data_IF_632083614958
#
_entry.id   IF_632083614958
#
_cell.length_a   1.000
_cell.length_b   1.000
_cell.length_c   1.000
_cell.angle_alpha   90.00
_cell.angle_beta   90.00
_cell.angle_gamma   90.00
#
_symmetry.space_group_name_H-M   'P 1'
#
loop_
_entity.id
_entity.type
_entity.pdbx_description
1 polymer ?
#
# COMPACT_ATOMS: atom_id res chain seq x y z
N UNK A 1 -1.73 -16.88 7.03
CA UNK A 1 -1.48 -15.12 6.18
C UNK A 1 -1.10 -14.10 7.97
N UNK A 2 -0.65 -12.88 8.28
CA UNK A 2 -0.29 -12.29 8.89
C UNK A 2 -1.98 -11.28 9.23
N UNK A 3 -2.60 -11.97 10.08
CA UNK A 3 -4.05 -11.72 10.69
C UNK A 3 -3.45 -10.90 11.66
N UNK A 4 -2.32 -9.51 11.57
CA UNK A 4 -2.25 -9.07 12.72
C UNK A 4 -2.07 -7.81 12.15
N UNK A 5 -3.22 -6.58 12.58
CA UNK A 5 -2.64 -4.70 12.07
C UNK A 5 -1.55 -5.18 11.66
N UNK A 6 -1.31 -4.15 10.71
CA UNK A 6 0.16 -4.30 10.52
C UNK A 6 0.29 -3.02 9.42
N UNK A 7 1.11 -1.85 9.54
CA UNK A 7 1.46 -0.86 8.66
C UNK A 7 2.78 -0.41 8.14
N UNK A 8 2.89 0.01 6.96
CA UNK A 8 4.20 0.52 6.81
C UNK A 8 4.46 2.38 6.43
N UNK A 9 5.39 2.62 7.15
CA UNK A 9 5.40 3.63 7.57
C UNK A 9 6.66 4.22 6.70
N UNK A 10 6.34 5.25 6.22
CA UNK A 10 7.77 6.19 5.59
C UNK A 10 7.98 7.11 6.24
N UNK A 11 9.21 7.80 6.78
CA UNK A 11 9.42 9.01 7.22
C UNK A 11 10.59 9.47 6.65
N UNK A 12 10.19 10.57 6.39
CA UNK A 12 11.20 12.03 5.59
C UNK A 12 11.53 13.23 7.01
N UNK A 13 12.71 12.67 6.98
CA UNK A 13 13.70 13.43 8.16
C UNK A 13 13.71 14.64 7.78
N UNK A 14 13.53 16.05 8.38
CA UNK A 14 13.75 17.77 8.23
C UNK A 14 15.20 18.02 8.42
N UNK A 15 15.93 17.53 7.36
CA UNK A 15 17.94 17.18 7.46
C UNK A 15 17.78 17.19 5.96
N UNK A 16 19.07 18.20 5.71
CA UNK A 16 20.02 18.40 4.64
C UNK A 16 21.22 17.50 4.47
N UNK A 17 21.17 16.45 3.28
CA UNK A 17 22.20 15.79 3.27
C UNK A 17 21.70 14.76 3.70
N UNK A 18 22.85 13.53 3.42
CA UNK A 18 22.51 11.89 4.10
C UNK A 18 23.35 11.84 5.61
N UNK A 19 22.60 10.71 6.00
CA UNK A 19 23.12 10.60 7.14
C UNK A 19 23.94 9.52 7.24
N UNK A 20 24.77 10.36 8.13
CA UNK A 20 25.99 9.34 8.25
C UNK A 20 25.79 8.26 9.51
N UNK A 21 26.63 7.20 9.33
CA UNK A 21 26.91 6.39 10.46
C UNK A 21 26.35 6.74 12.25
N UNK A 22 26.92 7.28 12.42
CA UNK A 22 26.96 7.25 13.83
C UNK A 22 25.51 8.47 13.82
N UNK A 23 24.83 8.59 13.20
CA UNK A 23 23.88 9.53 13.11
C UNK A 23 22.65 8.37 12.72
N UNK A 24 23.22 7.17 12.19
CA UNK A 24 21.48 6.14 11.80
C UNK A 24 21.95 5.13 13.61
N UNK A 25 23.04 5.03 13.76
CA UNK A 25 23.00 4.72 15.04
C UNK A 25 22.20 5.26 16.50
N UNK A 26 22.46 6.53 16.64
CA UNK A 26 20.70 7.28 17.26
C UNK A 26 19.42 6.43 17.20
N UNK A 27 18.96 6.50 16.33
CA UNK A 27 17.76 5.93 15.99
C UNK A 27 17.48 4.27 15.91
N UNK A 28 18.35 3.27 15.02
CA UNK A 28 18.35 2.09 14.76
C UNK A 28 19.23 1.64 14.82
N UNK A 29 19.14 0.03 15.85
CA UNK A 29 20.04 -0.45 16.44
C UNK A 29 20.12 -1.39 15.97
N UNK A 30 21.20 -2.71 15.95
CA UNK A 30 21.04 -4.37 15.85
C UNK A 30 21.39 -5.53 16.94
N UNK A 31 21.29 -4.73 18.03
CA UNK A 31 21.77 -4.97 19.46
C UNK A 31 20.99 -5.30 20.50
N UNK A 32 21.48 -6.49 21.35
CA UNK A 32 20.75 -6.41 22.50
C UNK A 32 21.13 -5.14 23.62
N UNK A 33 20.07 -4.21 23.93
CA UNK A 33 20.64 -3.79 24.68
C UNK A 33 21.11 -4.17 26.18
N UNK A 34 22.38 -3.13 26.95
CA UNK A 34 22.89 -4.12 27.33
C UNK A 34 21.69 -4.07 29.59
N UNK A 35 21.53 -5.97 29.84
CA UNK A 35 20.90 -5.95 30.85
C UNK A 35 20.97 -5.09 32.12
N UNK A 36 22.56 -4.95 32.31
CA UNK A 36 22.23 -3.96 33.44
C UNK A 36 22.23 -2.88 33.34
N UNK A 37 22.19 -2.17 32.23
CA UNK A 37 22.44 -0.62 32.21
C UNK A 37 20.44 0.00 31.71
N UNK A 38 20.10 -1.12 31.00
CA UNK A 38 18.60 -1.35 30.53
C UNK A 38 18.31 -2.28 30.15
N UNK A 39 17.32 -2.98 31.30
CA UNK A 39 16.82 -4.19 31.34
C UNK A 39 15.66 -3.78 30.61
N UNK A 40 14.89 -2.97 30.70
CA UNK A 40 13.43 -2.73 30.06
C UNK A 40 13.80 -3.13 28.33
N UNK A 41 14.58 -1.83 28.31
CA UNK A 41 14.88 -2.07 26.41
C UNK A 41 15.67 -3.45 26.22
N UNK A 42 16.30 -4.12 27.50
CA UNK A 42 16.43 -5.39 26.69
C UNK A 42 15.53 -6.53 26.81
N UNK A 43 14.61 -6.60 27.95
CA UNK A 43 13.20 -7.13 27.52
C UNK A 43 12.39 -6.87 26.24
N UNK A 44 12.44 -6.02 25.99
CA UNK A 44 11.15 -5.66 24.73
C UNK A 44 12.04 -6.16 23.97
N UNK A 45 13.51 -5.95 23.67
CA UNK A 45 14.08 -6.34 22.35
C UNK A 45 14.19 -7.93 22.29
N UNK A 46 14.57 -8.45 23.20
CA UNK A 46 14.17 -9.65 23.67
C UNK A 46 12.89 -10.44 23.26
N UNK A 47 11.93 -9.74 23.42
CA UNK A 47 10.60 -10.31 23.60
C UNK A 47 10.16 -10.21 21.69
N UNK A 48 10.23 -9.07 21.37
CA UNK A 48 9.55 -8.62 19.93
C UNK A 48 10.18 -8.37 18.70
N UNK A 49 12.46 -8.21 18.87
CA UNK A 49 12.77 -7.81 17.85
C UNK A 49 14.20 -9.04 17.55
N UNK A 50 13.51 -10.67 18.21
CA UNK A 50 14.42 -11.64 17.70
C UNK A 50 14.62 -12.31 16.15
N UNK A 51 14.92 -12.57 15.46
CA UNK A 51 14.82 -13.69 14.67
C UNK A 51 14.62 -14.65 14.54
N UNK A 52 14.06 -15.81 14.59
CA UNK A 52 14.31 -17.43 14.67
C UNK A 52 14.23 -17.58 16.00
N UNK A 53 14.71 -19.07 16.79
CA UNK A 53 15.36 -19.64 16.33
C UNK A 53 15.90 -20.66 14.95
N UNK A 54 16.58 -20.24 14.10
CA UNK A 54 16.11 -21.16 12.51
C UNK A 54 17.59 -21.76 12.27
N UNK A 55 17.91 -22.08 11.21
CA UNK A 55 18.98 -22.87 10.50
C UNK A 55 18.92 -24.39 11.11
N UNK A 56 20.47 -24.85 11.45
CA UNK A 56 20.76 -26.07 12.55
C UNK A 56 19.60 -26.50 13.24
N UNK A 57 19.36 -25.37 14.14
CA UNK A 57 19.03 -25.24 15.67
C UNK A 57 17.54 -25.31 15.01
N UNK A 58 16.66 -25.25 14.29
CA UNK A 58 15.06 -25.49 13.79
C UNK A 58 15.07 -25.12 12.49
N UNK A 59 15.33 -26.68 11.54
CA UNK A 59 15.27 -26.72 10.18
C UNK A 59 13.62 -26.25 9.88
N UNK A 60 12.94 -26.59 10.55
CA UNK A 60 11.15 -26.52 9.93
C UNK A 60 10.92 -25.22 10.19
N UNK A 61 11.28 -24.22 10.31
CA UNK A 61 10.93 -22.66 10.58
C UNK A 61 10.95 -22.30 9.11
N UNK A 62 9.20 -22.09 8.85
CA UNK A 62 8.69 -21.08 7.72
C UNK A 62 10.04 -19.98 6.90
N UNK A 63 10.89 -19.29 7.79
CA UNK A 63 12.31 -19.08 6.83
C UNK A 63 13.41 -19.96 5.87
N UNK A 64 13.40 -20.98 6.38
CA UNK A 64 14.13 -22.13 5.81
C UNK A 64 13.40 -22.44 4.73
N UNK A 65 14.65 -22.54 3.77
CA UNK A 65 14.18 -22.40 2.27
C UNK A 65 16.10 -23.07 1.81
N UNK A 66 16.23 -24.54 1.25
CA UNK A 66 16.80 -25.15 1.00
C UNK A 66 18.22 -25.35 1.77
N UNK A 67 17.86 -25.58 3.28
CA UNK A 67 18.84 -26.07 4.23
C UNK A 67 19.44 -24.45 4.82
N UNK A 68 18.92 -23.09 4.13
CA UNK A 68 19.14 -21.78 4.59
C UNK A 68 18.26 -20.92 4.92
N UNK A 69 18.86 -20.41 6.09
CA UNK A 69 17.63 -19.02 5.92
C UNK A 69 17.59 -18.01 4.91
N UNK A 70 16.12 -17.86 4.56
CA UNK A 70 15.87 -16.97 3.42
C UNK A 70 16.15 -15.77 4.06
N UNK A 71 16.18 -15.41 5.22
CA UNK A 71 16.50 -13.84 5.64
C UNK A 71 18.63 -13.61 6.13
N UNK A 72 18.96 -14.67 5.89
CA UNK A 72 20.31 -15.44 6.02
C UNK A 72 20.65 -14.56 7.19
N UNK A 73 19.96 -15.73 8.41
CA UNK A 73 20.15 -15.19 9.40
C UNK A 73 21.20 -16.94 9.98
N UNK A 74 22.29 -16.84 11.07
CA UNK A 74 22.47 -15.45 11.95
C UNK A 74 23.00 -14.76 10.85
N UNK A 75 23.34 -13.13 11.27
CA UNK A 75 24.17 -12.34 10.63
C UNK A 75 25.35 -12.30 10.80
N UNK A 76 26.33 -12.00 9.62
CA UNK A 76 27.74 -12.02 10.37
C UNK A 76 27.63 -10.44 11.51
N UNK A 77 28.92 -10.78 12.71
CA UNK A 77 28.73 -9.85 13.64
C UNK A 77 30.02 -8.64 12.65
N UNK A 78 29.67 -7.31 13.31
CA UNK A 78 30.19 -6.18 13.13
C UNK A 78 30.86 -5.28 14.16
N UNK A 79 31.22 -4.54 14.60
CA UNK A 79 31.68 -3.56 15.58
C UNK A 79 31.10 -2.58 15.32
N UNK A 80 31.18 -1.91 14.03
CA UNK A 80 30.49 -0.55 13.77
C UNK A 80 29.37 -0.77 12.74
N UNK A 81 28.91 0.12 12.97
CA UNK A 81 27.87 0.83 11.63
C UNK A 81 28.31 1.51 10.06
N UNK A 82 28.46 0.54 9.18
CA UNK A 82 29.23 1.24 8.12
C UNK A 82 28.25 1.19 7.03
N UNK A 83 28.11 2.80 6.61
CA UNK A 83 26.95 2.91 5.02
C UNK A 83 28.34 2.30 4.05
N UNK A 84 27.53 1.23 2.87
CA UNK A 84 28.21 0.44 1.97
C UNK A 84 27.85 1.54 0.38
N UNK A 85 29.14 1.34 -0.14
CA UNK A 85 28.49 2.24 -1.80
C UNK A 85 27.20 2.71 -2.13
N UNK A 86 26.66 1.22 -2.40
CA UNK A 86 25.38 1.31 -2.85
C UNK A 86 24.14 1.57 -1.82
N UNK A 87 24.28 2.76 -0.73
CA UNK A 87 23.84 3.07 0.17
C UNK A 87 23.25 2.31 1.20
N UNK A 88 23.44 0.79 1.08
CA UNK A 88 23.04 -0.01 1.86
C UNK A 88 23.66 0.39 3.54
N UNK A 89 22.78 0.17 4.81
CA UNK A 89 23.60 0.14 5.87
C UNK A 89 23.95 -1.25 6.26
N UNK A 90 25.24 -1.57 6.73
CA UNK A 90 25.94 -2.68 8.00
C UNK A 90 25.67 -2.47 8.83
N UNK A 91 24.67 -2.49 10.01
CA UNK A 91 24.71 -1.82 11.29
C UNK A 91 25.53 -2.91 12.15
N UNK A 92 25.88 -2.37 13.21
CA UNK A 92 26.79 -2.99 14.45
C UNK A 92 26.34 -4.17 15.20
N UNK A 93 26.44 -5.16 15.41
CA UNK A 93 26.01 -6.51 15.88
C UNK A 93 27.59 -6.88 16.38
N UNK A 94 27.95 -6.31 17.77
CA UNK A 94 29.58 -6.65 17.97
C UNK A 94 29.37 -7.87 18.78
N UNK A 95 30.36 -8.91 18.76
CA UNK A 95 30.06 -9.74 19.61
C UNK A 95 30.52 -9.79 21.23
N UNK A 96 29.61 -9.32 22.03
CA UNK A 96 30.09 -8.50 23.50
C UNK A 96 29.15 -9.49 24.49
N UNK A 97 28.94 -10.82 24.08
CA UNK A 97 28.35 -11.72 25.32
C UNK A 97 26.99 -11.78 25.74
N UNK A 98 26.34 -10.87 25.14
CA UNK A 98 24.86 -10.21 25.59
C UNK A 98 24.35 -11.71 24.55
N UNK A 99 23.18 -11.93 25.76
CA UNK A 99 22.46 -12.81 24.77
C UNK A 99 21.04 -13.36 25.49
N UNK A 100 20.30 -13.47 24.81
CA UNK A 100 18.96 -13.55 25.21
C UNK A 100 18.04 -15.08 24.89
N UNK A 101 17.03 -15.76 25.67
CA UNK A 101 16.81 -17.12 25.34
C UNK A 101 15.43 -17.14 24.11
N UNK A 102 15.61 -17.34 23.20
CA UNK A 102 14.25 -17.56 22.96
C UNK A 102 13.92 -19.10 22.14
N UNK A 103 13.06 -19.39 22.49
CA UNK A 103 12.17 -20.82 22.43
C UNK A 103 13.39 -22.14 22.90
N UNK A 104 14.00 -21.89 23.94
CA UNK A 104 15.17 -22.80 24.91
C UNK A 104 16.57 -22.66 23.91
N UNK A 105 16.68 -21.78 22.89
CA UNK A 105 18.15 -21.57 22.05
C UNK A 105 18.16 -20.15 22.36
N UNK A 106 19.54 -20.30 22.78
CA UNK A 106 20.14 -19.06 23.53
C UNK A 106 21.08 -18.37 21.77
N UNK A 107 20.42 -17.10 21.91
CA UNK A 107 20.57 -15.97 20.79
C UNK A 107 21.19 -14.78 21.03
N UNK A 108 22.12 -14.10 20.24
CA UNK A 108 23.19 -13.05 20.54
C UNK A 108 22.62 -11.98 19.33
N UNK A 109 23.20 -10.79 19.39
CA UNK A 109 23.02 -9.61 18.12
C UNK A 109 23.23 -10.22 16.99
N UNK A 110 23.45 -11.61 16.23
CA UNK A 110 23.59 -11.84 15.25
C UNK A 110 21.93 -12.28 14.78
N UNK A 111 20.68 -12.45 15.57
CA UNK A 111 19.81 -12.77 15.40
C UNK A 111 18.77 -11.22 16.06
N UNK A 112 19.33 -10.51 16.47
CA UNK A 112 18.47 -9.21 17.00
C UNK A 112 18.09 -8.47 15.20
N UNK A 113 17.11 -8.19 14.84
CA UNK A 113 16.14 -7.57 14.01
C UNK A 113 16.09 -6.03 14.16
N UNK A 114 16.60 -5.54 12.85
CA UNK A 114 16.77 -3.99 12.96
C UNK A 114 16.14 -3.30 13.65
N UNK A 115 15.94 -2.10 14.92
CA UNK A 115 14.81 -1.63 15.93
C UNK A 115 15.38 -0.59 16.04
N UNK A 116 14.29 0.42 16.85
CA UNK A 116 14.27 1.16 17.75
C UNK A 116 13.40 0.99 19.28
N UNK A 117 15.14 1.18 20.20
CA UNK A 117 14.65 0.75 21.75
C UNK A 117 13.41 1.25 21.81
N UNK A 118 13.46 2.70 21.99
CA UNK A 118 11.87 3.23 22.26
C UNK A 118 10.50 3.54 21.77
N UNK A 119 10.89 2.81 20.39
CA UNK A 119 9.57 2.55 19.76
C UNK A 119 8.76 0.97 20.36
N UNK A 120 9.78 -0.11 20.61
CA UNK A 120 9.82 -1.41 20.87
C UNK A 120 9.21 -1.38 22.92
N UNK A 121 9.98 -0.20 23.25
CA UNK A 121 9.90 -0.15 24.69
C UNK A 121 7.86 0.24 24.90
N UNK A 122 7.75 1.49 23.76
CA UNK A 122 6.82 2.21 24.06
C UNK A 122 5.17 1.66 23.48
N UNK A 123 5.21 0.60 22.27
CA UNK A 123 4.62 0.05 21.41
C UNK A 123 3.97 -1.48 21.89
N UNK A 124 5.59 -2.23 23.02
CA UNK A 124 5.47 -3.59 22.94
C UNK A 124 5.04 -4.78 21.91
N UNK A 125 5.72 -4.31 20.39
CA UNK A 125 5.23 -4.70 19.26
C UNK A 125 6.38 -5.01 18.29
N UNK A 126 6.39 -6.17 17.41
CA UNK A 126 7.62 -5.88 16.69
C UNK A 126 7.63 -5.13 16.07
N UNK A 127 8.09 -4.33 15.57
CA UNK A 127 8.67 -2.72 14.92
C UNK A 127 10.23 -3.21 14.21
N UNK A 128 10.30 -3.54 12.97
CA UNK A 128 11.19 -3.37 11.94
C UNK A 128 11.77 -2.06 11.69
N UNK A 129 12.66 -1.24 11.63
CA UNK A 129 12.99 0.06 11.74
C UNK A 129 14.70 0.15 10.58
N UNK A 130 14.29 0.51 9.43
CA UNK A 130 15.21 0.33 8.63
C UNK A 130 15.93 1.85 7.75
N UNK A 131 17.05 2.26 7.59
CA UNK A 131 17.33 3.10 6.98
C UNK A 131 17.05 3.01 5.27
N UNK A 132 16.37 3.51 4.89
CA UNK A 132 15.55 3.56 2.67
C UNK A 132 17.27 4.34 2.32
N UNK A 133 17.75 3.65 1.64
CA UNK A 133 18.73 4.84 0.24
C UNK A 133 18.02 4.49 -0.67
N UNK A 134 18.39 6.06 -1.58
CA UNK A 134 18.09 6.15 -2.95
C UNK A 134 17.22 5.47 -3.73
N UNK A 135 17.95 4.15 -4.02
CA UNK A 135 17.66 3.21 -5.04
C UNK A 135 17.01 1.49 -4.29
N UNK A 136 16.73 2.48 -2.82
CA UNK A 136 15.67 1.40 -2.07
C UNK A 136 14.20 1.85 -1.98
N UNK A 137 14.09 3.10 -2.18
CA UNK A 137 13.05 4.21 -1.90
C UNK A 137 11.98 4.20 -2.61
N UNK A 138 12.42 3.34 -4.01
CA UNK A 138 10.97 3.18 -5.20
C UNK A 138 10.54 1.80 -4.75
N UNK A 139 11.39 1.01 -4.08
CA UNK A 139 10.66 -0.37 -3.42
C UNK A 139 9.64 -0.34 -2.29
N UNK A 140 10.01 1.43 -1.84
CA UNK A 140 9.34 1.20 -0.25
C UNK A 140 7.68 1.93 -1.08
N UNK A 141 7.95 3.13 -1.94
CA UNK A 141 7.05 3.91 -2.10
C UNK A 141 6.40 3.09 -3.20
N UNK A 142 6.09 2.28 -4.18
CA UNK A 142 5.72 1.75 -5.25
C UNK A 142 5.15 0.31 -4.36
N UNK A 143 5.89 -0.32 -4.06
CA UNK A 143 5.33 -1.99 -3.58
C UNK A 143 4.57 -1.54 -2.37
N UNK A 144 4.20 -0.93 -1.58
CA UNK A 144 3.19 -1.18 -1.07
C UNK A 144 1.94 -0.42 -1.21
N UNK A 145 1.86 0.97 -2.78
CA UNK A 145 1.11 1.02 -3.32
C UNK A 145 0.13 0.24 -3.85
N UNK A 146 1.14 -0.89 -4.72
CA UNK A 146 0.97 -1.21 -6.04
C UNK A 146 0.65 -2.80 -5.39
N UNK A 147 1.06 -2.99 -4.62
CA UNK A 147 0.74 -4.58 -3.60
C UNK A 147 -0.23 -4.63 -3.93
N UNK A 148 -0.68 -5.32 -4.55
CA UNK A 148 -2.51 -5.79 -5.17
C UNK A 148 -3.22 -6.01 -3.55
N UNK A 149 -4.08 -6.10 -3.48
CA UNK A 149 -5.35 -6.43 -2.45
C UNK A 149 -5.38 -8.71 -2.36
N UNK A 150 -5.01 -8.95 -1.05
CA UNK A 150 -5.03 -10.42 -0.52
C UNK A 150 -5.92 -10.94 -1.38
N UNK A 151 -5.72 -11.99 -2.32
CA UNK A 151 -6.49 -13.23 -3.48
C UNK A 151 -6.36 -14.27 -2.82
N UNK A 152 -7.54 -15.00 -3.04
CA UNK A 152 -8.20 -16.75 -2.92
C UNK A 152 -8.34 -16.76 -4.32
N UNK A 153 -7.60 -18.14 -4.99
CA UNK A 153 -8.25 -18.96 -6.07
C UNK A 153 -8.99 -19.72 -5.31
N UNK A 154 -10.56 -19.50 -6.11
CA UNK A 154 -10.81 -20.87 -6.16
C UNK A 154 -11.43 -21.85 -7.52
N UNK A 155 -11.11 -22.60 -7.59
CA UNK A 155 -11.30 -23.93 -8.34
C UNK A 155 -12.71 -24.38 -8.45
N UNK A 156 -13.62 -24.06 -9.63
CA UNK A 156 -15.10 -24.60 -9.83
C UNK A 156 -15.28 -25.79 -10.65
N UNK A 157 -15.02 -26.81 -9.91
CA UNK A 157 -15.36 -27.91 -10.46
C UNK A 157 -16.99 -28.26 -11.46
N UNK A 158 -17.05 -28.22 -12.23
CA UNK A 158 -18.32 -28.74 -12.78
C UNK A 158 -18.60 -30.19 -12.51
N UNK A 159 -19.76 -31.03 -11.82
CA UNK A 159 -19.94 -32.28 -11.47
C UNK A 159 -20.55 -32.65 -13.40
N UNK A 160 -19.34 -33.67 -13.66
CA UNK A 160 -19.63 -34.36 -15.04
C UNK A 160 -21.29 -34.87 -14.91
N UNK A 161 -22.29 -34.53 -15.19
CA UNK A 161 -23.90 -35.61 -15.53
C UNK A 161 -23.04 -36.79 -15.83
N UNK A 162 -23.40 -37.74 -15.57
CA UNK A 162 -23.42 -39.15 -15.62
C UNK A 162 -24.47 -39.43 -17.15
N UNK A 163 -23.64 -39.55 -17.88
CA UNK A 163 -24.33 -40.42 -19.36
C UNK A 163 -23.34 -39.39 -20.74
N UNK A 164 -22.80 -38.54 -20.64
CA UNK A 164 -22.29 -37.63 -21.72
C UNK A 164 -21.13 -38.63 -21.85
N UNK A 165 -21.43 -40.00 -23.63
CA UNK A 165 -20.41 -39.81 -24.29
C UNK A 165 -19.55 -39.02 -24.93
N UNK A 166 -18.20 -39.20 -24.47
CA UNK A 166 -16.87 -38.65 -24.91
C UNK A 166 -16.79 -38.23 -26.72
N UNK A 167 -17.24 -37.61 -27.15
CA UNK A 167 -17.39 -37.07 -28.67
C UNK A 167 -17.64 -35.43 -28.54
N UNK A 168 -16.65 -34.61 -27.78
CA UNK A 168 -16.75 -33.12 -27.57
C UNK A 168 -15.65 -32.45 -26.96
N UNK A 169 -14.25 -32.53 -26.96
CA UNK A 169 -13.11 -31.63 -27.02
C UNK A 169 -13.61 -30.11 -27.00
N UNK A 170 -14.59 -29.87 -25.93
CA UNK A 170 -15.35 -28.72 -25.75
C UNK A 170 -13.72 -28.11 -24.81
N UNK A 171 -12.50 -27.32 -25.52
CA UNK A 171 -11.30 -26.98 -24.86
C UNK A 171 -11.62 -26.53 -23.14
N UNK A 172 -10.67 -27.14 -22.29
CA UNK A 172 -10.91 -26.89 -21.13
C UNK A 172 -10.76 -25.54 -20.69
N UNK A 173 -11.81 -24.68 -20.34
CA UNK A 173 -11.57 -22.72 -20.26
C UNK A 173 -10.59 -22.55 -19.02
N UNK A 174 -9.32 -22.76 -19.04
CA UNK A 174 -8.48 -22.86 -17.94
C UNK A 174 -9.31 -21.23 -17.18
N UNK A 175 -9.58 -20.00 -17.65
CA UNK A 175 -10.00 -18.88 -16.86
C UNK A 175 -11.33 -19.01 -16.66
N UNK A 176 -12.44 -19.88 -17.08
CA UNK A 176 -13.40 -19.81 -16.75
C UNK A 176 -13.77 -20.69 -15.46
N UNK A 177 -12.79 -21.67 -14.85
CA UNK A 177 -12.76 -23.08 -13.85
C UNK A 177 -11.95 -22.41 -12.75
N UNK A 178 -11.91 -21.19 -12.40
CA UNK A 178 -11.22 -20.56 -11.28
C UNK A 178 -11.60 -19.40 -10.99
N UNK A 179 -12.63 -19.03 -9.99
CA UNK A 179 -12.87 -17.54 -9.40
C UNK A 179 -11.12 -16.85 -8.70
N UNK A 180 -11.39 -15.51 -8.89
CA UNK A 180 -10.17 -15.16 -8.09
C UNK A 180 -11.05 -14.12 -7.25
N UNK A 181 -10.89 -14.18 -5.63
CA UNK A 181 -12.00 -13.77 -4.91
C UNK A 181 -11.26 -12.79 -3.35
N UNK A 182 -11.47 -11.54 -3.75
CA UNK A 182 -11.07 -10.66 -2.96
C UNK A 182 -11.05 -11.16 -1.39
N UNK A 183 -9.75 -11.03 -0.51
CA UNK A 183 -9.93 -11.82 0.61
C UNK A 183 -9.87 -10.19 1.24
N UNK A 184 -10.60 -10.32 2.95
CA UNK A 184 -11.24 -9.38 3.57
C UNK A 184 -10.63 -9.93 4.85
N UNK A 185 -9.86 -9.32 5.56
CA UNK A 185 -9.19 -9.85 6.87
C UNK A 185 -10.23 -9.02 7.67
N UNK A 186 -10.64 -10.11 9.03
CA UNK A 186 -12.00 -9.89 10.00
C UNK A 186 -12.27 -8.35 10.40
N UNK A 187 -10.47 -7.96 10.25
CA UNK A 187 -10.29 -6.33 10.92
C UNK A 187 -10.99 -5.35 9.94
N UNK A 188 -10.42 -5.54 8.33
CA UNK A 188 -11.25 -4.88 7.56
C UNK A 188 -12.43 -4.82 7.44
N UNK A 189 -12.98 -6.45 7.31
CA UNK A 189 -14.57 -6.29 7.29
C UNK A 189 -15.08 -5.88 8.44
N UNK A 190 -14.61 -5.68 9.74
CA UNK A 190 -15.55 -4.90 10.74
C UNK A 190 -15.28 -3.54 10.78
N UNK A 191 -14.38 -2.61 9.99
CA UNK A 191 -14.25 -1.18 10.05
C UNK A 191 -15.33 -0.87 8.85
N UNK A 192 -15.15 -1.91 8.34
CA UNK A 192 -16.53 -1.57 6.85
C UNK A 192 -18.01 -1.47 7.56
N UNK A 193 -17.99 -2.68 7.89
CA UNK A 193 -19.81 -2.67 8.41
C UNK A 193 -19.90 -1.62 9.40
N UNK A 194 -18.58 -1.24 10.37
CA UNK A 194 -19.06 0.08 11.42
C UNK A 194 -19.21 1.46 10.55
N UNK A 195 -18.81 1.36 9.34
CA UNK A 195 -18.69 2.83 8.38
C UNK A 195 -17.36 3.54 8.61
N UNK A 196 -16.47 2.97 8.97
CA UNK A 196 -15.59 4.37 9.30
C UNK A 196 -14.50 4.30 8.09
N UNK A 197 -13.99 5.68 8.12
CA UNK A 197 -13.33 6.16 6.66
C UNK A 197 -12.30 5.71 6.96
N UNK A 198 -11.94 4.38 5.27
CA UNK A 198 -11.02 3.94 4.98
C UNK A 198 -9.66 3.87 3.85
N UNK A 199 -9.85 5.55 3.96
CA UNK A 199 -8.82 6.27 3.35
C UNK A 199 -8.69 7.62 3.04
N UNK A 200 -7.78 8.27 4.08
CA UNK A 200 -7.64 9.83 4.12
C UNK A 200 -6.52 10.45 3.50
N UNK A 201 -6.53 11.59 2.39
CA UNK A 201 -5.44 11.96 1.62
C UNK A 201 -6.12 13.80 1.72
N UNK A 202 -4.78 13.83 2.12
CA UNK A 202 -4.67 15.28 1.82
C UNK A 202 -3.27 16.06 1.35
N UNK A 203 -3.37 17.08 0.12
CA UNK A 203 -4.81 17.48 0.19
C UNK A 203 -5.37 16.47 -0.92
N UNK A 204 -7.01 16.32 -0.70
CA UNK A 204 -7.77 15.98 -1.29
C UNK A 204 -7.79 15.54 -2.90
N UNK A 205 -7.96 14.50 -3.24
CA UNK A 205 -7.75 14.38 -5.44
C UNK A 205 -9.32 14.06 -5.27
N UNK A 206 -9.65 15.35 -6.49
CA UNK A 206 -11.29 15.17 -7.06
C UNK A 206 -10.74 14.77 -8.27
N UNK A 207 -11.67 13.37 -8.64
CA UNK A 207 -10.89 12.38 -10.02
C UNK A 207 -12.13 13.09 -10.75
N UNK A 208 -11.32 13.80 -12.23
CA UNK A 208 -12.24 14.51 -12.98
C UNK A 208 -12.44 13.37 -14.30
N UNK A 209 -14.24 13.52 -14.46
CA UNK A 209 -14.39 11.93 -15.69
C UNK A 209 -13.31 12.73 -17.06
N UNK A 210 -13.35 12.27 -17.93
CA UNK A 210 -12.83 12.53 -19.34
C UNK A 210 -13.66 11.40 -20.15
N UNK A 211 -14.83 12.13 -21.10
CA UNK A 211 -15.34 11.28 -22.48
C UNK A 211 -16.25 12.08 -23.03
N UNK A 212 -16.01 11.63 -24.19
CA UNK A 212 -16.39 12.11 -25.68
C UNK A 212 -18.44 12.67 -25.50
N UNK A 213 -19.24 13.48 -26.33
CA UNK A 213 -20.29 13.50 -25.70
C UNK A 213 -20.98 12.11 -25.77
N UNK A 214 -21.85 11.98 -25.19
CA UNK A 214 -22.81 10.70 -25.10
C UNK A 214 -21.99 9.83 -24.06
N UNK A 215 -20.73 9.49 -24.01
CA UNK A 215 -19.81 8.62 -23.76
C UNK A 215 -19.73 8.61 -21.96
N UNK A 216 -20.29 9.46 -21.32
CA UNK A 216 -20.74 9.27 -19.67
C UNK A 216 -20.89 8.08 -19.23
N UNK A 217 -19.91 7.47 -18.41
CA UNK A 217 -21.01 6.45 -17.32
C UNK A 217 -21.84 7.10 -16.65
N UNK A 218 -23.42 5.90 -16.53
CA UNK A 218 -24.10 6.25 -15.63
C UNK A 218 -24.84 5.19 -14.94
N UNK A 219 -24.90 5.61 -13.55
CA UNK A 219 -25.11 4.27 -12.91
C UNK A 219 -26.53 4.34 -12.24
N UNK A 220 -26.90 2.69 -12.64
CA UNK A 220 -28.73 2.55 -11.95
C UNK A 220 -28.42 1.68 -11.74
N UNK A 221 -29.98 1.16 -11.12
CA UNK A 221 -30.23 -0.36 -10.65
C UNK A 221 -30.60 -1.34 -11.35
N UNK A 222 -30.72 -2.58 -10.61
CA UNK A 222 -31.33 -3.58 -11.34
C UNK A 222 -33.14 -3.17 -11.51
N UNK A 223 -33.80 -2.47 -11.06
CA UNK A 223 -35.20 -2.21 -11.23
C UNK A 223 -35.23 -1.21 -12.09
N UNK A 224 -34.15 -0.09 -12.73
CA UNK A 224 -34.16 0.96 -13.15
C UNK A 224 -34.80 0.44 -14.25
N UNK A 225 -35.74 1.32 -15.25
CA UNK A 225 -35.40 1.10 -16.35
C UNK A 225 -35.02 1.85 -17.43
N UNK A 226 -34.07 0.94 -18.84
CA UNK A 226 -33.12 1.75 -19.14
C UNK A 226 -33.24 2.82 -19.97
N UNK A 227 -34.48 2.87 -20.23
CA UNK A 227 -35.28 4.16 -21.38
C UNK A 227 -35.24 5.72 -20.68
N UNK A 228 -35.91 5.19 -19.23
CA UNK A 228 -35.86 6.08 -18.28
C UNK A 228 -34.43 6.90 -17.84
N UNK A 229 -33.64 5.88 -17.24
CA UNK A 229 -32.04 6.44 -17.46
C UNK A 229 -31.61 7.11 -18.60
N UNK A 230 -31.55 6.87 -19.77
CA UNK A 230 -31.28 7.47 -21.05
C UNK A 230 -31.91 8.62 -21.32
N UNK A 231 -33.31 8.43 -21.11
CA UNK A 231 -34.03 9.98 -21.27
C UNK A 231 -33.74 11.06 -20.38
N UNK A 232 -33.32 10.50 -19.02
CA UNK A 232 -32.77 11.76 -18.10
C UNK A 232 -32.06 12.73 -18.35
N UNK A 233 -32.54 13.79 -18.24
CA UNK A 233 -31.44 14.87 -18.86
C UNK A 233 -30.24 15.08 -17.48
N UNK A 234 -30.45 14.50 -15.92
CA UNK A 234 -30.10 14.54 -15.26
C UNK A 234 -28.74 13.62 -15.37
N UNK A 235 -28.79 12.69 -16.35
CA UNK A 235 -27.78 11.78 -16.11
C UNK A 235 -26.20 12.03 -17.40
N UNK A 236 -27.03 13.14 -18.37
CA UNK A 236 -25.93 13.97 -19.00
C UNK A 236 -24.89 15.25 -18.17
N UNK A 237 -25.39 15.29 -17.20
CA UNK A 237 -24.56 16.42 -16.32
C UNK A 237 -23.44 15.69 -15.65
N UNK A 238 -22.15 15.94 -16.09
CA UNK A 238 -21.29 15.36 -15.46
C UNK A 238 -20.34 16.64 -15.03
N UNK A 239 -19.25 16.30 -14.54
CA UNK A 239 -18.22 17.39 -14.01
C UNK A 239 -17.71 17.93 -14.81
N UNK A 240 -16.95 17.40 -16.43
CA UNK A 240 -16.66 17.84 -17.66
C UNK A 240 -17.54 19.09 -18.27
N UNK A 241 -19.29 19.02 -18.92
CA UNK A 241 -20.35 19.63 -18.81
C UNK A 241 -20.37 20.43 -18.10
N UNK A 242 -20.61 20.07 -16.94
CA UNK A 242 -20.47 21.44 -15.71
C UNK A 242 -19.21 22.33 -16.16
N UNK A 243 -18.26 21.50 -16.00
CA UNK A 243 -16.99 22.72 -16.67
C UNK A 243 -17.17 23.40 -17.38
N UNK A 244 -17.90 22.84 -18.71
CA UNK A 244 -17.94 24.05 -20.12
C UNK A 244 -19.16 24.82 -19.70
N UNK A 245 -20.01 24.41 -19.09
CA UNK A 245 -20.43 25.89 -18.23
C UNK A 245 -20.44 26.67 -17.46
N UNK A 246 -19.64 25.84 -16.47
CA UNK A 246 -19.11 27.13 -15.64
C UNK A 246 -18.41 28.01 -16.87
N UNK A 247 -17.58 27.77 -17.22
CA UNK A 247 -16.67 28.41 -18.32
C UNK A 247 -17.81 29.58 -19.23
N UNK A 248 -18.95 29.27 -19.49
CA UNK A 248 -19.82 30.35 -19.70
C UNK A 248 -20.64 31.71 -18.75
N UNK A 249 -20.68 30.89 -17.49
CA UNK A 249 -21.28 31.43 -16.46
C UNK A 249 -20.29 31.89 -15.84
N UNK A 250 -19.33 32.11 -15.46
CA UNK A 250 -18.04 32.39 -14.25
C UNK A 250 -17.00 33.23 -15.25
N UNK A 251 -16.77 34.30 -15.58
CA UNK A 251 -15.45 34.81 -16.10
C UNK A 251 -14.40 34.95 -15.84
N UNK A 252 -14.00 34.23 -14.50
CA UNK A 252 -12.50 33.51 -13.99
C UNK A 252 -12.42 32.01 -14.23
N UNK A 253 -13.71 31.35 -14.56
CA UNK A 253 -13.63 30.01 -15.10
C UNK A 253 -12.89 29.79 -16.47
N UNK A 254 -12.76 30.45 -16.76
CA UNK A 254 -11.63 30.70 -18.57
C UNK A 254 -10.19 30.63 -18.25
N UNK A 255 -10.22 30.92 -16.93
CA UNK A 255 -8.43 31.44 -16.40
C UNK A 255 -7.94 29.55 -16.21
N UNK A 256 -8.66 28.77 -15.98
CA UNK A 256 -7.90 27.25 -15.30
C UNK A 256 -8.70 26.44 -16.22
N UNK A 257 -7.44 25.43 -16.42
CA UNK A 257 -7.71 24.29 -16.95
C UNK A 257 -8.57 23.06 -16.66
N UNK A 258 -8.81 22.27 -17.02
CA UNK A 258 -10.34 21.40 -16.43
C UNK A 258 -9.38 20.65 -15.01
N UNK A 259 -7.92 20.63 -15.23
CA UNK A 259 -7.37 19.66 -14.10
C UNK A 259 -7.08 20.45 -12.71
N UNK A 260 -6.97 22.10 -12.92
CA UNK A 260 -6.93 22.76 -12.43
C UNK A 260 -7.87 23.63 -11.31
N UNK A 261 -9.03 23.07 -11.89
CA UNK A 261 -10.57 23.91 -11.65
C UNK A 261 -11.32 22.95 -10.06
N UNK A 262 -10.66 22.24 -9.74
CA UNK A 262 -10.89 21.66 -8.45
C UNK A 262 -10.19 22.66 -7.29
N UNK A 263 -8.89 23.19 -7.48
CA UNK A 263 -8.02 24.23 -6.81
C UNK A 263 -9.15 25.57 -6.64
N UNK A 264 -10.21 26.02 -7.50
CA UNK A 264 -10.83 27.11 -7.42
C UNK A 264 -12.39 26.97 -7.04
N UNK A 265 -12.84 26.08 -7.61
CA UNK A 265 -14.19 25.73 -7.30
C UNK A 265 -14.30 24.44 -6.75
N UNK A 266 -15.45 24.01 -6.74
CA UNK A 266 -16.03 22.97 -5.61
C UNK A 266 -17.05 22.69 -6.18
N UNK A 267 -16.61 20.86 -6.45
CA UNK A 267 -18.41 20.28 -7.22
C UNK A 267 -19.44 19.86 -6.24
N UNK A 268 -20.51 20.15 -6.64
CA UNK A 268 -21.56 19.98 -5.82
C UNK A 268 -22.39 18.92 -6.77
N UNK A 269 -22.54 18.10 -6.04
CA UNK A 269 -23.26 16.99 -6.73
C UNK A 269 -24.35 16.56 -6.50
N UNK A 270 -25.59 17.18 -5.51
CA UNK A 270 -26.72 16.85 -5.35
C UNK A 270 -27.27 17.50 -7.09
N UNK A 271 -26.64 18.85 -6.87
CA UNK A 271 -27.23 19.98 -8.06
C UNK A 271 -26.56 19.82 -9.09
N UNK A 272 -25.27 18.98 -9.09
CA UNK A 272 -24.16 18.80 -10.64
C UNK A 272 -24.23 19.65 -10.92
N UNK A 273 -23.05 21.17 -9.89
CA UNK A 273 -22.66 21.49 -10.54
C UNK A 273 -21.15 22.59 -9.65
N UNK A 274 -20.52 23.48 -10.35
CA UNK A 274 -19.42 24.03 -9.84
C UNK A 274 -19.66 25.60 -8.98
N UNK A 275 -19.42 25.63 -8.00
CA UNK A 275 -19.53 26.66 -7.49
C UNK A 275 -17.89 27.16 -7.08
N UNK A 276 -17.88 28.68 -6.50
CA UNK A 276 -16.78 29.53 -6.15
C UNK A 276 -16.16 28.30 -4.72
N UNK A 277 -14.94 27.82 -4.52
CA UNK A 277 -14.36 26.89 -3.66
C UNK A 277 -14.19 28.31 -2.11
N UNK A 278 -14.59 27.53 -1.07
CA UNK A 278 -14.52 28.16 -0.12
C UNK A 278 -13.98 28.16 1.14
N UNK A 279 -13.19 26.97 0.95
CA UNK A 279 -11.91 26.21 1.74
C UNK A 279 -10.45 26.51 0.91
N UNK A 280 -10.11 25.21 1.56
CA UNK A 280 -8.69 24.76 1.10
C UNK A 280 -8.65 23.41 -0.14
N UNK A 281 -7.76 24.05 -1.15
CA UNK A 281 -7.84 23.67 -2.69
C UNK A 281 -7.76 21.77 -2.60
N UNK A 282 -8.16 21.33 -3.26
CA UNK A 282 -8.13 20.04 -4.01
C UNK A 282 -7.41 19.70 -5.07
N UNK A 283 -6.76 18.36 -5.11
CA UNK A 283 -5.94 18.83 -6.59
C UNK A 283 -6.93 17.61 -7.59
N UNK A 284 -6.98 18.13 -8.85
CA UNK A 284 -7.53 17.53 -9.84
C UNK A 284 -7.35 16.65 -10.77
N UNK A 285 -7.41 15.59 -10.82
CA UNK A 285 -7.04 14.37 -11.45
C UNK A 285 -7.80 13.45 -12.36
N UNK A 286 -7.25 13.89 -14.16
CA UNK A 286 -8.16 13.78 -15.09
C UNK A 286 -7.97 12.24 -15.22
N UNK A 287 -9.01 11.33 -15.07
CA UNK A 287 -9.29 10.26 -15.63
C UNK A 287 -8.30 9.40 -16.33
N UNK A 288 -7.74 8.17 -15.95
CA UNK A 288 -6.78 8.00 -17.11
C UNK A 288 -7.22 7.57 -18.23
N UNK A 289 -6.76 7.93 -19.45
CA UNK A 289 -7.44 7.64 -20.92
C UNK A 289 -6.28 7.40 -22.09
N UNK A 290 -6.08 6.05 -22.35
CA UNK A 290 -4.91 5.17 -22.74
C UNK A 290 -4.71 6.02 -24.43
N UNK A 291 -3.67 6.31 -24.97
CA UNK A 291 -3.38 6.42 -26.02
C UNK A 291 -3.98 5.52 -27.29
N UNK A 292 -4.77 4.65 -26.86
CA UNK A 292 -5.49 3.44 -28.08
C UNK A 292 -6.46 4.23 -27.92
N UNK A 293 -7.32 4.95 -27.53
CA UNK A 293 -8.89 5.23 -26.81
C UNK A 293 -9.03 6.84 -27.90
N UNK A 294 -8.21 6.70 -29.16
CA UNK A 294 -8.60 7.71 -29.99
C UNK A 294 -8.59 8.96 -29.51
N UNK A 295 -10.25 9.42 -29.72
CA UNK A 295 -10.24 11.00 -29.54
C UNK A 295 -10.50 11.25 -27.93
N UNK A 296 -10.78 10.32 -27.17
CA UNK A 296 -11.08 10.34 -26.07
C UNK A 296 -9.32 11.25 -25.36
N UNK A 297 -8.79 10.07 -25.67
CA UNK A 297 -6.91 10.79 -25.37
C UNK A 297 -7.09 11.81 -25.92
N UNK A 298 -6.87 12.37 -27.08
CA UNK A 298 -6.82 13.61 -27.53
C UNK A 298 -7.57 15.21 -27.03
N UNK A 299 -8.79 14.67 -26.69
CA UNK A 299 -9.61 15.27 -25.39
C UNK A 299 -8.65 15.15 -24.28
N UNK A 300 -8.68 14.39 -23.91
CA UNK A 300 -7.74 14.49 -22.20
C UNK A 300 -6.47 15.50 -22.36
N UNK A 301 -5.72 15.36 -23.59
CA UNK A 301 -4.79 16.70 -23.87
C UNK A 301 -4.93 17.95 -23.84
N UNK A 302 -6.17 18.05 -24.01
CA UNK A 302 -6.68 19.46 -24.32
C UNK A 302 -7.36 20.17 -23.18
N UNK A 303 -7.51 19.08 -22.31
CA UNK A 303 -8.38 19.43 -20.87
C UNK A 303 -7.11 19.91 -19.78
#
# INVERSE_FOLDING_TARGET
KRGLPHVHIILWLKKTGALTADEVDKFISAQLPDPSVDPIGFDAVSAFMIHGPCGEGHPSCACMVNGECSKNYPKEYCEKTTILQNGHVRYARPKNRISTKKNGVAVDNAFVLLHNVDLCVKYQAHINVERVSRDGMEKYLFKYFTKGFDCSKVGLQRKRASGESSTCTKGVNEIQDYLECRCIAPNDAAWRLLQFEIHHTNPSVERLPVHLPLGNSVVYNEDDSLEQVLQNPWNQITKLTAWFEANKTYPEAVCYTYAEFPEHFTWHADGKYWDYRRGTGNVGRLANVGPNQGDSYYLRMLL
#
